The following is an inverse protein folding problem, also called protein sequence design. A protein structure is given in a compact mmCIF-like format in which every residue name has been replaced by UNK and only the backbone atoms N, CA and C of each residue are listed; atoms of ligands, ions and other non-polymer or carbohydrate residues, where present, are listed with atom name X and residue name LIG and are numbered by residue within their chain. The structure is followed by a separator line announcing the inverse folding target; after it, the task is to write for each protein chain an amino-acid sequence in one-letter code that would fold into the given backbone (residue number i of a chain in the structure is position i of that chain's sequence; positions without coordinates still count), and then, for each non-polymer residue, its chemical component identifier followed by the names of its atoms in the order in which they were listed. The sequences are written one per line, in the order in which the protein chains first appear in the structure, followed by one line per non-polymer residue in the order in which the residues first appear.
data_IF_306584473362
#
_entry.id   IF_306584473362
#
_cell.length_a   1.000
_cell.length_b   1.000
_cell.length_c   1.000
_cell.angle_alpha   90.00
_cell.angle_beta   90.00
_cell.angle_gamma   90.00
#
_symmetry.space_group_name_H-M   'P 1'
#
loop_
_entity.id
_entity.type
_entity.pdbx_description
1 polymer ?
#
# COMPACT_ATOMS: atom_id res chain seq x y z
N UNK A 1 29.21 33.19 -0.60
CA UNK A 1 29.37 31.29 -1.39
C UNK A 1 29.11 30.73 0.57
N UNK A 2 27.83 30.14 0.61
CA UNK A 2 27.40 29.40 2.01
C UNK A 2 27.64 28.12 2.00
N UNK A 3 28.54 27.57 2.63
CA UNK A 3 28.73 25.79 2.44
C UNK A 3 27.36 25.49 2.95
N UNK A 4 26.19 25.26 2.46
CA UNK A 4 25.58 24.01 3.02
C UNK A 4 25.88 22.79 3.53
N UNK A 5 25.58 23.18 4.78
CA UNK A 5 26.13 21.93 5.22
C UNK A 5 24.83 20.40 5.14
N UNK A 6 25.35 19.67 4.54
CA UNK A 6 24.28 18.65 4.57
C UNK A 6 24.07 17.82 5.29
N UNK A 7 22.97 17.67 6.26
CA UNK A 7 22.71 17.64 7.30
C UNK A 7 22.64 15.86 6.72
N UNK A 8 23.22 14.95 7.28
CA UNK A 8 23.01 13.34 7.05
C UNK A 8 22.17 12.95 7.95
N UNK A 9 20.80 13.26 7.58
CA UNK A 9 19.64 12.24 8.42
C UNK A 9 18.66 11.60 7.26
N UNK A 10 18.56 10.65 7.53
CA UNK A 10 17.44 9.26 6.57
C UNK A 10 16.25 10.27 5.89
N UNK A 11 15.82 11.64 6.34
CA UNK A 11 14.50 11.67 6.62
C UNK A 11 14.37 13.53 5.88
N UNK A 12 15.29 14.24 5.39
CA UNK A 12 15.16 15.48 4.80
C UNK A 12 13.97 15.66 3.68
N UNK A 13 13.51 14.75 3.21
CA UNK A 13 13.11 14.60 1.73
C UNK A 13 11.79 15.11 1.67
N UNK A 14 10.75 15.58 2.04
CA UNK A 14 9.56 16.70 2.55
C UNK A 14 9.86 17.79 1.21
N UNK A 15 11.50 18.25 1.34
CA UNK A 15 12.14 19.56 0.50
C UNK A 15 12.29 19.02 -0.57
N UNK A 16 12.06 18.28 -0.85
CA UNK A 16 12.11 17.57 -3.03
C UNK A 16 10.85 17.22 -3.11
N UNK A 17 9.17 17.24 -2.45
CA UNK A 17 8.38 17.13 -2.89
C UNK A 17 7.88 18.24 -3.81
N UNK A 18 7.70 18.03 -5.00
CA UNK A 18 7.19 18.83 -5.98
C UNK A 18 5.88 19.76 -5.80
N UNK A 19 6.46 21.75 -6.13
CA UNK A 19 5.10 21.99 -5.71
C UNK A 19 3.62 21.83 -6.58
N UNK A 20 4.13 21.08 -7.62
CA UNK A 20 3.10 20.94 -8.86
C UNK A 20 2.57 19.64 -8.64
N UNK A 21 1.85 19.28 -9.21
CA UNK A 21 0.52 18.21 -9.21
C UNK A 21 1.45 17.30 -10.32
N UNK A 22 2.01 15.67 -10.29
CA UNK A 22 2.89 15.54 -11.07
C UNK A 22 1.68 14.46 -11.65
N UNK A 23 1.84 13.77 -13.16
CA UNK A 23 1.20 12.89 -13.13
C UNK A 23 1.57 11.40 -12.55
N UNK A 24 0.29 10.58 -12.63
CA UNK A 24 0.20 9.23 -11.82
C UNK A 24 1.10 8.39 -12.06
N UNK A 25 1.32 7.55 -10.87
CA UNK A 25 1.97 6.25 -11.05
C UNK A 25 1.72 5.60 -11.77
N UNK A 26 1.49 5.20 -13.01
CA UNK A 26 1.55 3.93 -13.60
C UNK A 26 1.97 3.29 -14.85
N UNK A 27 1.46 2.38 -15.37
CA UNK A 27 2.78 1.69 -16.32
C UNK A 27 2.84 0.09 -15.79
N UNK A 28 3.05 0.39 -14.13
CA UNK A 28 3.83 -0.87 -13.29
C UNK A 28 2.93 -1.98 -13.43
N UNK A 29 1.58 -1.44 -13.07
CA UNK A 29 0.57 -2.31 -13.19
C UNK A 29 0.17 -3.52 -14.80
N UNK A 30 0.81 -2.87 -15.44
CA UNK A 30 0.74 -4.05 -16.29
C UNK A 30 1.79 -4.93 -16.08
N UNK A 31 2.62 -5.02 -15.62
CA UNK A 31 3.97 -5.89 -15.33
C UNK A 31 3.69 -6.97 -14.59
N UNK A 32 4.16 -7.94 -15.23
CA UNK A 32 4.14 -10.07 -14.77
C UNK A 32 4.66 -9.49 -13.33
N UNK A 33 4.16 -10.24 -12.15
CA UNK A 33 4.45 -10.08 -10.94
C UNK A 33 6.19 -11.25 -11.38
N UNK A 34 7.33 -11.03 -10.53
CA UNK A 34 8.58 -11.62 -10.57
C UNK A 34 9.22 -11.95 -9.45
N UNK A 35 10.18 -12.93 -9.36
CA UNK A 35 11.29 -13.00 -8.31
C UNK A 35 11.78 -11.38 -7.91
N UNK A 36 12.25 -11.40 -6.58
CA UNK A 36 12.83 -9.99 -6.43
C UNK A 36 14.25 -10.01 -7.21
N UNK A 37 14.88 -11.01 -7.34
CA UNK A 37 15.91 -10.83 -8.47
C UNK A 37 15.58 -10.73 -10.01
N UNK A 38 14.63 -10.27 -10.18
CA UNK A 38 14.18 -10.15 -11.69
C UNK A 38 13.79 -8.87 -11.75
N UNK A 39 13.15 -8.40 -10.58
CA UNK A 39 12.26 -7.30 -10.57
C UNK A 39 13.22 -6.13 -10.09
N UNK A 40 14.56 -6.41 -9.46
CA UNK A 40 15.43 -5.35 -9.60
C UNK A 40 17.00 -5.72 -10.76
N UNK A 41 16.35 -6.52 -11.74
CA UNK A 41 17.70 -6.19 -12.76
C UNK A 41 17.63 -4.96 -13.28
N UNK A 42 16.50 -4.07 -13.96
CA UNK A 42 16.81 -2.53 -14.69
C UNK A 42 17.19 -1.71 -13.63
N UNK A 43 17.16 -2.15 -12.48
CA UNK A 43 17.77 -0.96 -11.00
C UNK A 43 19.50 -1.36 -11.28
N UNK A 44 20.47 -2.35 -11.70
CA UNK A 44 21.77 -2.62 -11.44
C UNK A 44 22.49 -0.94 -11.74
N UNK A 45 22.34 -0.32 -13.31
CA UNK A 45 22.58 0.59 -13.40
C UNK A 45 22.67 1.90 -12.61
N UNK A 46 21.38 1.83 -11.38
CA UNK A 46 21.03 2.87 -10.93
C UNK A 46 21.31 3.07 -9.38
N UNK A 47 21.33 1.35 -8.61
CA UNK A 47 21.37 1.52 -7.65
C UNK A 47 22.71 -0.04 -7.51
N UNK A 48 23.72 0.49 -6.76
CA UNK A 48 25.15 -0.15 -6.32
C UNK A 48 24.72 -1.23 -5.18
N UNK A 49 25.51 -2.15 -5.50
CA UNK A 49 25.42 -3.16 -3.97
C UNK A 49 24.48 -3.61 -4.47
N UNK A 50 23.31 -3.61 -5.49
CA UNK A 50 22.16 -4.24 -5.57
C UNK A 50 22.18 -5.98 -5.17
N UNK A 51 22.38 -6.75 -5.94
CA UNK A 51 22.72 -8.24 -5.79
C UNK A 51 23.10 -8.80 -4.13
N UNK A 52 23.93 -8.14 -3.46
CA UNK A 52 24.04 -8.37 -2.26
C UNK A 52 23.27 -8.48 -1.13
N UNK A 53 22.35 -7.15 -1.18
CA UNK A 53 21.57 -6.69 -0.20
C UNK A 53 20.51 -7.37 -0.94
N UNK A 54 19.92 -7.78 -2.11
CA UNK A 54 19.18 -8.70 -2.19
C UNK A 54 19.14 -10.35 -1.95
N UNK A 55 20.34 -10.47 -1.90
CA UNK A 55 20.40 -11.83 -1.19
C UNK A 55 20.70 -12.02 0.45
N UNK A 56 20.41 -10.67 1.06
CA UNK A 56 20.65 -10.58 2.17
C UNK A 56 19.04 -10.65 2.87
N UNK A 57 18.18 -9.51 2.19
CA UNK A 57 16.46 -9.59 1.78
C UNK A 57 15.66 -10.88 1.93
N UNK A 58 16.01 -11.77 1.40
CA UNK A 58 15.61 -13.03 0.85
C UNK A 58 15.98 -14.14 1.83
N UNK A 59 17.04 -13.62 2.52
CA UNK A 59 17.66 -14.54 3.77
C UNK A 59 16.97 -14.57 4.91
N UNK A 60 16.58 -13.59 5.07
CA UNK A 60 15.90 -12.71 6.19
C UNK A 60 14.71 -13.42 6.10
N UNK A 61 14.19 -13.53 5.12
CA UNK A 61 12.16 -13.64 4.75
C UNK A 61 12.17 -14.73 3.99
N UNK A 62 12.87 -15.84 4.85
CA UNK A 62 12.58 -17.37 4.42
C UNK A 62 11.32 -17.99 4.84
N UNK A 63 10.95 -17.71 6.16
CA UNK A 63 9.33 -17.29 6.51
C UNK A 63 8.53 -16.34 6.89
N UNK A 64 8.00 -15.81 5.31
CA UNK A 64 7.21 -14.34 5.43
C UNK A 64 6.37 -14.96 6.02
N UNK A 65 5.74 -13.99 6.82
CA UNK A 65 4.61 -13.83 7.57
C UNK A 65 3.63 -13.29 6.76
N UNK A 66 1.81 -12.95 7.41
CA UNK A 66 0.73 -12.25 6.48
C UNK A 66 0.49 -12.70 5.03
N UNK A 67 0.99 -14.38 5.38
CA UNK A 67 0.55 -15.15 3.75
C UNK A 67 1.17 -14.49 2.30
N UNK A 68 2.62 -13.70 2.95
CA UNK A 68 3.48 -12.93 1.67
C UNK A 68 4.26 -13.94 0.90
N UNK A 69 4.67 -14.33 -0.36
CA UNK A 69 5.56 -14.85 -0.86
C UNK A 69 7.12 -14.17 0.06
N UNK A 70 8.27 -14.93 -0.39
CA UNK A 70 9.47 -14.86 0.13
C UNK A 70 9.71 -13.49 -0.61
N UNK A 71 9.48 -13.39 -1.98
CA UNK A 71 10.06 -12.08 -2.57
C UNK A 71 9.14 -11.10 -2.37
N UNK A 72 7.93 -11.11 -1.97
CA UNK A 72 7.17 -10.11 -1.45
C UNK A 72 7.36 -9.34 -0.27
N UNK A 73 7.82 -10.19 1.20
CA UNK A 73 8.39 -9.65 1.90
C UNK A 73 10.00 -9.14 1.98
N UNK A 74 10.40 -10.24 1.25
CA UNK A 74 12.42 -9.63 0.71
C UNK A 74 12.35 -8.51 0.47
N UNK A 75 11.32 -8.08 -0.65
CA UNK A 75 10.89 -6.18 -1.36
C UNK A 75 10.84 -5.29 -0.14
N UNK A 76 9.54 -5.78 0.42
CA UNK A 76 9.85 -4.72 1.75
C UNK A 76 11.06 -4.69 2.21
N UNK A 77 11.88 -5.82 2.91
CA UNK A 77 12.83 -6.19 3.50
C UNK A 77 13.83 -5.19 3.00
N UNK A 78 14.12 -5.26 1.61
CA UNK A 78 14.93 -4.49 1.15
C UNK A 78 14.93 -3.19 0.79
N UNK A 79 13.81 -2.68 0.66
CA UNK A 79 13.19 -1.19 0.89
C UNK A 79 13.67 -0.59 1.98
N UNK A 80 13.43 -1.06 3.47
CA UNK A 80 14.10 -0.83 4.61
C UNK A 80 15.45 -0.73 5.09
N UNK A 81 16.29 -1.27 4.45
CA UNK A 81 17.96 -1.61 4.47
C UNK A 81 18.29 -0.09 4.34
N UNK A 82 19.26 -0.03 4.97
CA UNK A 82 19.97 1.40 5.32
C UNK A 82 21.47 0.88 5.15
N UNK A 83 21.81 1.47 3.82
CA UNK A 83 23.38 1.51 3.48
C UNK A 83 24.42 2.67 3.57
N UNK A 84 25.07 2.38 3.56
CA UNK A 84 26.49 3.72 3.69
C UNK A 84 27.04 4.29 2.26
N UNK A 85 26.75 5.40 1.72
CA UNK A 85 25.90 6.42 2.64
C UNK A 85 24.84 6.27 2.39
N UNK A 86 23.69 6.87 3.37
CA UNK A 86 22.07 6.84 2.75
C UNK A 86 21.91 7.11 1.96
N UNK A 87 22.11 8.29 1.32
CA UNK A 87 21.53 8.54 -0.19
C UNK A 87 21.88 7.53 -1.04
N UNK A 88 22.56 6.23 -0.77
CA UNK A 88 22.43 5.17 -1.41
C UNK A 88 21.68 3.84 -1.46
N UNK A 89 21.09 4.25 -0.50
CA UNK A 89 19.97 3.06 -0.06
C UNK A 89 18.76 3.14 -0.92
N UNK A 90 18.68 2.01 -1.64
CA UNK A 90 17.03 1.78 -2.15
C UNK A 90 16.15 2.81 -2.10
N UNK A 91 15.57 3.00 -0.89
CA UNK A 91 14.80 3.55 -0.52
C UNK A 91 14.41 5.03 -0.85
N UNK A 92 16.01 5.60 -0.68
CA UNK A 92 16.44 7.18 -1.16
C UNK A 92 16.32 7.56 -1.96
N UNK A 93 16.96 6.48 -3.01
CA UNK A 93 17.10 6.66 -4.94
C UNK A 93 15.70 6.40 -5.18
N UNK A 94 14.92 5.41 -4.82
CA UNK A 94 13.34 4.80 -5.21
C UNK A 94 12.25 6.29 -5.03
N UNK A 95 12.65 6.56 -3.14
CA UNK A 95 11.74 8.27 -3.06
C UNK A 95 12.28 9.27 -3.75
N UNK A 96 13.84 9.67 -4.38
CA UNK A 96 13.62 10.67 -5.14
C UNK A 96 13.44 10.68 -6.63
N UNK A 97 13.22 9.35 -6.98
CA UNK A 97 12.52 8.84 -8.13
C UNK A 97 11.26 9.21 -8.42
N UNK A 98 10.10 8.86 -7.42
CA UNK A 98 8.66 9.43 -7.35
C UNK A 98 8.29 10.38 -7.37
N UNK A 99 9.40 11.14 -6.63
CA UNK A 99 9.16 12.65 -6.72
C UNK A 99 9.35 13.87 -7.65
N UNK A 100 10.69 12.93 -8.78
CA UNK A 100 10.90 13.36 -9.90
C UNK A 100 10.00 13.60 -11.12
N UNK A 101 9.74 15.09 -11.70
CA UNK A 101 8.67 15.30 -12.73
C UNK A 101 8.46 14.50 -13.74
N UNK A 102 10.59 14.21 -14.35
CA UNK A 102 9.98 13.06 -15.63
C UNK A 102 9.68 11.77 -14.62
N UNK A 103 8.37 11.29 -14.99
CA UNK A 103 7.92 9.82 -15.29
C UNK A 103 8.48 9.13 -15.99
N UNK A 104 9.65 9.31 -16.93
CA UNK A 104 9.84 7.98 -18.10
C UNK A 104 10.98 7.46 -16.85
N UNK A 105 11.58 7.89 -15.54
CA UNK A 105 12.88 7.83 -14.68
C UNK A 105 12.38 6.65 -13.94
N UNK A 106 10.93 6.72 -14.13
CA UNK A 106 10.18 5.00 -13.11
C UNK A 106 10.10 4.48 -13.46
N UNK A 107 10.54 3.64 -15.06
CA UNK A 107 10.24 2.97 -16.11
C UNK A 107 11.21 1.88 -15.32
N UNK A 108 12.40 2.23 -15.12
CA UNK A 108 13.41 1.22 -14.58
C UNK A 108 12.87 0.44 -13.22
N UNK A 109 11.99 1.32 -12.85
CA UNK A 109 11.13 0.86 -11.42
C UNK A 109 10.40 -0.07 -11.56
N UNK A 110 9.36 0.35 -12.48
CA UNK A 110 8.01 -0.53 -12.37
C UNK A 110 8.06 -1.82 -11.80
N UNK A 111 9.12 -2.99 -12.31
CA UNK A 111 9.22 -4.33 -12.00
C UNK A 111 9.27 -4.62 -10.44
N UNK A 112 9.68 -4.06 -9.75
CA UNK A 112 10.46 -3.64 -8.53
C UNK A 112 8.80 -3.04 -7.64
N UNK A 113 8.32 -2.24 -8.20
CA UNK A 113 6.73 -1.31 -7.68
C UNK A 113 5.99 -2.20 -7.59
N UNK A 114 5.98 -2.75 -9.15
CA UNK A 114 5.48 -3.98 -9.10
C UNK A 114 4.99 -5.35 -7.89
N UNK A 115 6.48 -5.80 -7.72
CA UNK A 115 6.66 -6.50 -6.57
C UNK A 115 6.00 -5.87 -4.97
N UNK A 116 6.65 -4.92 -4.71
CA UNK A 116 6.81 -4.00 -3.61
C UNK A 116 5.15 -2.96 -3.53
N UNK A 117 4.68 -2.79 -4.21
CA UNK A 117 3.51 -2.31 -4.23
C UNK A 117 2.30 -3.92 -3.97
N UNK A 118 2.79 -4.57 -4.59
CA UNK A 118 1.63 -5.99 -4.33
C UNK A 118 2.04 -6.55 -2.83
N UNK A 119 2.96 -6.50 -2.62
CA UNK A 119 3.53 -6.75 -1.23
C UNK A 119 2.63 -6.12 -0.19
N UNK A 120 2.45 -4.68 0.23
CA UNK A 120 2.32 -3.65 0.57
C UNK A 120 0.97 -3.55 0.79
N UNK A 121 0.40 -3.87 -0.26
CA UNK A 121 -1.48 -4.38 -0.43
C UNK A 121 -1.75 -5.35 0.60
N UNK A 122 -0.93 -6.27 0.68
CA UNK A 122 -1.31 -7.57 1.49
C UNK A 122 -0.73 -7.38 2.95
N UNK A 123 -0.50 -6.49 2.86
CA UNK A 123 0.03 -6.37 4.66
C UNK A 123 -1.37 -5.70 5.14
N UNK A 124 -0.67 -6.10 6.13
CA UNK A 124 -1.72 -5.23 7.43
C UNK A 124 -2.13 -3.91 7.39
N UNK A 125 -3.32 -3.19 7.12
CA UNK A 125 -3.35 -1.78 7.20
C UNK A 125 -3.82 -1.06 8.64
N UNK A 126 -3.62 0.15 8.91
CA UNK A 126 -4.26 0.27 10.01
C UNK A 126 -4.91 1.81 9.96
N UNK A 127 -5.60 2.50 10.57
CA UNK A 127 -6.52 3.56 10.66
C UNK A 127 -6.34 4.16 12.28
N UNK A 128 -5.45 4.85 12.47
CA UNK A 128 -4.74 6.11 13.64
C UNK A 128 -4.03 7.05 13.25
N UNK A 129 -3.43 7.35 14.36
CA UNK A 129 -2.70 8.40 14.17
C UNK A 129 -1.18 7.81 13.90
N UNK A 130 -0.34 8.19 13.31
CA UNK A 130 0.79 7.85 13.01
C UNK A 130 2.19 9.49 13.36
N UNK A 131 3.12 8.85 13.36
CA UNK A 131 4.03 10.14 13.85
C UNK A 131 5.31 9.66 12.85
N UNK A 132 5.64 11.12 12.35
CA UNK A 132 6.58 11.54 11.31
C UNK A 132 7.77 12.39 11.58
N UNK A 133 8.54 12.58 11.91
CA UNK A 133 9.87 13.62 12.57
C UNK A 133 10.59 13.81 11.11
N UNK A 134 10.75 15.09 11.27
CA UNK A 134 11.60 15.82 10.28
C UNK A 134 12.85 16.68 10.84
N UNK A 135 13.99 16.86 10.65
CA UNK A 135 15.11 17.92 11.07
C UNK A 135 14.93 18.93 10.22
N UNK A 136 13.83 19.84 9.81
CA UNK A 136 13.41 20.88 8.79
C UNK A 136 12.49 21.59 9.34
N UNK A 137 12.32 23.12 9.08
CA UNK A 137 11.15 23.55 9.40
C UNK A 137 9.97 23.86 8.04
N UNK A 138 9.13 23.38 7.95
CA UNK A 138 7.98 23.17 7.28
C UNK A 138 6.42 24.50 7.67
N UNK A 139 6.84 24.76 8.59
CA UNK A 139 5.72 25.81 9.47
C UNK A 139 4.88 26.69 8.57
N UNK A 140 5.98 27.17 7.43
CA UNK A 140 5.18 28.15 6.55
C UNK A 140 4.85 27.17 5.28
N UNK A 141 5.58 26.30 4.89
CA UNK A 141 4.70 25.78 3.55
C UNK A 141 3.16 25.00 3.73
N UNK A 142 3.10 24.70 5.18
CA UNK A 142 1.81 23.97 4.83
C UNK A 142 0.63 24.76 5.92
N UNK A 143 0.03 25.64 5.50
CA UNK A 143 -1.17 26.26 5.78
C UNK A 143 -2.51 25.14 6.12
N UNK A 144 -3.23 26.29 7.11
CA UNK A 144 -4.35 24.89 7.79
C UNK A 144 -5.62 24.98 6.49
N UNK A 145 -5.83 23.79 5.82
CA UNK A 145 -6.67 23.91 4.63
C UNK A 145 -6.08 23.61 3.49
N UNK A 146 -4.94 23.93 3.21
CA UNK A 146 -3.93 23.42 2.55
C UNK A 146 -3.74 21.95 2.30
N UNK A 147 -4.23 20.94 0.49
CA UNK A 147 -3.98 20.04 0.19
C UNK A 147 -2.47 19.55 -0.48
N UNK A 148 -2.26 18.76 -0.28
CA UNK A 148 -1.20 18.05 -0.89
C UNK A 148 -1.03 17.09 -1.10
N UNK A 149 0.36 16.46 -2.29
CA UNK A 149 0.83 14.86 -2.62
C UNK A 149 1.71 14.71 -1.83
N UNK A 150 1.86 13.48 -0.98
CA UNK A 150 3.27 12.77 -0.62
C UNK A 150 3.56 12.04 -1.57
N UNK A 151 4.79 11.82 -2.21
CA UNK A 151 4.88 11.18 -3.98
C UNK A 151 5.84 10.05 -3.27
N UNK A 152 6.51 10.12 -2.45
CA UNK A 152 7.57 9.25 -1.75
C UNK A 152 6.41 8.12 -0.96
N UNK A 153 7.58 6.66 -0.71
CA UNK A 153 7.12 6.25 0.11
C UNK A 153 7.12 6.50 2.07
N UNK A 154 6.66 6.88 2.48
CA UNK A 154 6.95 7.40 3.88
C UNK A 154 7.27 6.93 5.29
N UNK A 155 8.15 6.18 5.93
CA UNK A 155 8.36 5.29 6.97
C UNK A 155 8.08 6.36 8.24
N UNK A 156 6.94 5.87 9.13
CA UNK A 156 6.33 6.25 10.38
C UNK A 156 6.45 5.44 11.66
N UNK A 157 5.90 5.97 12.86
CA UNK A 157 5.73 5.14 13.71
C UNK A 157 4.84 5.54 14.46
N UNK A 158 4.44 4.14 15.46
CA UNK A 158 3.09 4.57 16.45
C UNK A 158 3.09 5.12 17.37
N UNK A 159 4.69 4.80 18.03
CA UNK A 159 5.51 5.56 19.42
C UNK A 159 6.04 6.78 18.84
N UNK A 160 5.65 7.56 20.21
CA UNK A 160 5.88 8.80 20.41
C UNK A 160 7.73 8.63 20.92
N UNK A 161 7.93 7.59 21.92
CA UNK A 161 8.98 7.59 22.51
C UNK A 161 10.41 6.97 21.55
N UNK A 162 9.78 6.88 20.27
CA UNK A 162 11.32 6.80 19.37
C UNK A 162 11.36 7.65 18.50
N UNK A 163 10.78 8.64 18.75
CA UNK A 163 11.38 9.77 17.98
C UNK A 163 12.49 10.59 18.72
N UNK A 164 12.42 10.35 20.38
CA UNK A 164 13.82 11.32 20.72
C UNK A 164 14.64 10.74 20.50
N UNK A 165 14.99 9.87 19.25
CA UNK A 165 16.02 9.44 18.69
C UNK A 165 16.66 10.38 17.98
N UNK A 166 17.86 10.24 17.78
CA UNK A 166 18.77 11.60 17.07
C UNK A 166 18.34 10.96 15.38
N UNK A 167 18.38 9.54 15.25
CA UNK A 167 17.88 9.45 13.53
C UNK A 167 16.58 9.43 13.28
N UNK A 168 15.41 9.91 14.13
CA UNK A 168 14.68 10.32 13.99
C UNK A 168 14.30 12.21 14.05
N UNK A 169 13.20 12.23 15.04
CA UNK A 169 13.19 13.41 15.38
C UNK A 169 14.15 14.21 16.25
N UNK A 170 15.42 13.48 17.10
CA UNK A 170 16.03 14.03 18.10
C UNK A 170 15.34 15.50 19.09
N UNK A 171 15.90 16.02 19.57
CA UNK A 171 15.82 17.02 20.62
C UNK A 171 15.97 18.26 20.57
N UNK A 172 16.51 18.65 19.85
CA UNK A 172 17.20 19.59 19.28
C UNK A 172 17.22 19.93 18.11
N UNK A 173 17.80 21.01 17.86
CA UNK A 173 17.47 22.09 16.39
C UNK A 173 16.09 22.08 15.85
N UNK A 174 16.34 22.80 14.47
CA UNK A 174 14.71 23.27 13.79
C UNK A 174 14.30 21.60 13.42
N UNK A 175 12.86 21.31 13.70
CA UNK A 175 12.51 20.33 13.59
C UNK A 175 10.77 20.51 13.06
N UNK A 176 10.11 19.55 12.86
CA UNK A 176 8.85 19.30 12.42
C UNK A 176 8.62 17.85 12.84
N UNK A 177 7.62 17.81 13.24
CA UNK A 177 6.60 16.91 13.25
C UNK A 177 5.15 17.01 12.84
N UNK A 178 4.78 15.89 11.53
CA UNK A 178 3.66 15.58 11.19
C UNK A 178 3.37 14.59 12.51
N UNK A 179 1.94 15.29 12.78
CA UNK A 179 0.71 14.14 13.20
C UNK A 179 0.06 13.31 11.98
N UNK A 180 0.19 12.41 11.79
CA UNK A 180 -0.82 11.93 10.73
C UNK A 180 -1.91 11.03 10.70
N UNK A 181 -2.91 11.30 10.69
CA UNK A 181 -4.41 10.68 10.75
C UNK A 181 -4.61 9.88 9.59
N UNK A 182 -3.63 8.92 9.46
CA UNK A 182 -3.99 7.66 8.07
C UNK A 182 -5.07 6.44 8.47
N UNK A 183 -5.35 6.21 7.38
CA UNK A 183 -6.46 5.36 6.67
C UNK A 183 -6.10 4.46 6.13
N UNK A 184 -5.28 4.06 5.53
CA UNK A 184 -4.33 3.08 5.14
C UNK A 184 -3.10 2.73 4.99
N UNK A 185 -2.32 3.17 6.69
CA UNK A 185 -0.76 2.49 6.53
C UNK A 185 -0.55 1.19 6.84
N UNK A 186 0.71 0.74 6.30
CA UNK A 186 1.05 0.04 6.59
C UNK A 186 2.10 -0.81 7.11
N UNK A 187 1.42 -1.94 8.47
CA UNK A 187 2.11 -2.58 9.52
C UNK A 187 3.08 -3.67 8.92
N UNK A 188 4.53 -3.06 8.62
CA UNK A 188 5.46 -3.60 7.87
C UNK A 188 6.66 -4.17 8.70
N UNK A 189 6.22 -4.06 10.30
CA UNK A 189 7.57 -4.75 11.42
C UNK A 189 8.03 -6.10 10.96
N UNK A 190 7.03 -6.62 10.77
CA UNK A 190 7.26 -8.49 10.92
C UNK A 190 8.11 -8.85 9.27
N UNK A 191 8.09 -7.82 9.03
CA UNK A 191 8.83 -7.90 7.35
C UNK A 191 10.09 -6.55 7.21
N UNK A 192 9.78 -5.38 8.02
CA UNK A 192 11.10 -4.65 8.10
C UNK A 192 12.59 -4.92 8.44
N UNK A 193 13.93 -4.65 7.33
CA UNK A 193 15.30 -4.86 8.73
C UNK A 193 15.01 -4.56 9.97
N UNK A 194 14.44 -3.46 10.26
CA UNK A 194 14.15 -2.73 11.97
C UNK A 194 13.06 -3.49 12.59
N UNK A 195 12.99 -4.68 12.88
CA UNK A 195 12.11 -5.46 13.54
C UNK A 195 11.42 -4.89 14.82
N UNK A 196 12.43 -4.05 15.55
CA UNK A 196 11.96 -3.14 16.65
C UNK A 196 11.28 -1.57 16.89
N UNK A 197 11.24 -1.08 15.21
CA UNK A 197 10.75 -0.11 15.19
C UNK A 197 9.50 0.30 14.88
N UNK A 198 8.59 -0.87 14.98
CA UNK A 198 7.26 -0.84 14.81
C UNK A 198 6.73 -0.04 13.48
N UNK A 199 7.18 -0.21 12.74
CA UNK A 199 7.51 0.22 11.57
C UNK A 199 6.35 0.29 10.80
N UNK A 200 5.82 1.96 10.23
CA UNK A 200 4.40 1.92 8.88
C UNK A 200 4.79 2.83 7.90
N UNK A 201 4.51 2.33 6.96
CA UNK A 201 4.48 3.02 5.97
C UNK A 201 3.16 3.27 5.75
N UNK A 202 3.44 4.53 4.70
CA UNK A 202 2.21 5.31 3.83
C UNK A 202 2.48 5.29 2.60
N UNK A 203 1.68 5.00 2.18
CA UNK A 203 1.59 4.23 0.33
C UNK A 203 2.40 5.71 -0.11
N UNK A 204 3.28 5.05 -1.56
CA UNK A 204 3.38 6.67 -2.63
C UNK A 204 2.31 7.29 -3.13
N UNK A 205 2.04 8.63 -2.96
CA UNK A 205 0.63 9.32 -3.75
C UNK A 205 -0.11 9.90 -2.69
N UNK A 206 0.08 9.64 -1.17
CA UNK A 206 -0.70 9.85 -0.36
C UNK A 206 -1.37 11.04 0.18
N UNK A 207 -2.56 11.48 -0.62
CA UNK A 207 -3.21 12.59 -0.45
C UNK A 207 -3.73 12.76 0.75
N UNK A 208 -3.31 14.25 1.24
CA UNK A 208 -3.24 14.93 2.51
C UNK A 208 -4.00 16.22 2.67
N UNK A 209 -4.87 16.66 3.75
CA UNK A 209 -5.29 17.67 4.00
C UNK A 209 -4.20 18.22 5.74
N UNK A 210 -3.93 19.63 5.48
CA UNK A 210 -3.78 20.27 6.57
C UNK A 210 -4.63 20.45 7.35
N UNK A 211 -4.52 19.95 8.73
CA UNK A 211 -5.78 20.09 9.37
C UNK A 211 -5.86 21.16 10.71
N UNK A 212 -4.33 21.36 11.04
CA UNK A 212 -3.79 22.22 12.12
C UNK A 212 -2.08 22.29 11.89
N UNK A 213 -1.80 23.80 12.61
CA UNK A 213 -0.05 23.86 13.01
C UNK A 213 -0.21 24.41 14.27
N UNK A 214 1.05 24.22 15.13
CA UNK A 214 1.09 24.41 16.28
C UNK A 214 2.77 24.78 16.42
N UNK A 215 3.14 26.19 16.82
CA UNK A 215 4.55 26.68 17.60
C UNK A 215 4.54 25.60 18.61
N UNK A 216 5.46 24.62 19.03
CA UNK A 216 6.06 24.29 20.20
C UNK A 216 7.35 25.04 20.47
N UNK A 217 7.47 26.02 20.38
CA UNK A 217 8.65 26.54 20.42
C UNK A 217 10.00 25.96 19.82
N UNK A 218 11.07 26.87 20.62
CA UNK A 218 12.47 26.28 20.23
C UNK A 218 12.83 25.69 18.98
N UNK A 219 12.19 26.53 17.59
CA UNK A 219 12.63 25.69 16.42
C UNK A 219 11.93 24.35 16.43
N UNK A 220 10.63 23.81 17.02
CA UNK A 220 10.04 22.60 17.16
C UNK A 220 8.54 23.52 16.72
N UNK A 221 7.83 22.31 15.42
CA UNK A 221 6.71 22.44 14.50
C UNK A 221 5.86 21.44 14.93
N UNK A 222 4.57 21.29 14.78
CA UNK A 222 4.05 20.16 14.57
C UNK A 222 2.40 20.68 13.49
N UNK A 223 2.86 19.85 12.88
CA UNK A 223 1.84 19.87 11.74
C UNK A 223 0.90 18.62 11.63
N UNK A 224 -0.66 18.71 11.74
CA UNK A 224 -1.51 17.72 11.74
C UNK A 224 -2.03 18.14 10.36
N UNK A 225 -2.52 17.04 9.72
CA UNK A 225 -2.52 16.18 8.56
C UNK A 225 -3.47 14.85 8.17
N UNK A 226 -4.68 14.82 7.62
CA UNK A 226 -5.13 14.15 7.41
C UNK A 226 -5.09 13.14 6.07
N UNK A 227 -4.88 12.20 5.71
CA UNK A 227 -5.40 11.67 4.49
C UNK A 227 -6.50 11.57 4.00
N UNK A 228 -6.80 12.00 3.02
CA UNK A 228 -8.46 12.16 2.03
C UNK A 228 -8.02 11.58 0.70
N UNK A 229 -9.53 11.63 0.06
CA UNK A 229 -9.63 11.00 -1.04
C UNK A 229 -9.08 12.53 -2.15
N UNK A 230 -8.04 11.99 -2.83
CA UNK A 230 -7.77 12.45 -3.88
C UNK A 230 -8.86 12.64 -5.19
N UNK A 231 -8.11 14.01 -6.01
CA UNK A 231 -9.85 14.67 -6.75
C UNK A 231 -9.38 12.92 -8.29
N UNK A 232 -8.47 12.70 -8.00
CA UNK A 232 -7.93 11.64 -9.60
C UNK A 232 -7.07 10.50 -8.43
N UNK A 233 -6.50 10.00 -9.52
CA UNK A 233 -5.68 8.03 -9.18
C UNK A 233 -4.54 8.88 -9.06
N UNK A 234 -3.38 8.77 -7.92
CA UNK A 234 -2.58 9.13 -7.65
C UNK A 234 -1.11 7.97 -8.20
N UNK A 235 -1.43 6.73 -7.61
CA UNK A 235 -1.19 5.58 -7.97
C UNK A 235 -1.84 4.37 -8.13
N UNK A 236 -1.82 4.00 -9.26
CA UNK A 236 -2.59 2.55 -10.02
C UNK A 236 -2.41 1.39 -8.83
N UNK A 237 -3.58 0.59 -8.51
CA UNK A 237 -3.46 -0.81 -8.19
C UNK A 237 -2.32 -1.32 -8.73
N UNK A 238 -1.24 -2.37 -7.94
CA UNK A 238 -0.77 -3.34 -8.73
C UNK A 238 -1.29 -4.17 -9.38
N UNK A 239 -3.00 -4.37 -9.03
CA UNK A 239 -3.91 -5.85 -9.78
C UNK A 239 -4.50 -5.15 -10.52
N UNK A 240 -4.63 -6.26 -11.21
CA UNK A 240 -5.06 -6.12 -12.88
C UNK A 240 -6.28 -5.02 -12.26
N UNK A 241 -6.52 -4.39 -13.18
CA UNK A 241 -7.94 -3.53 -13.42
C UNK A 241 -8.87 -4.33 -13.90
N UNK A 242 -9.73 -4.94 -12.74
CA UNK A 242 -10.65 -5.65 -12.89
C UNK A 242 -12.09 -4.95 -13.34
N UNK A 243 -12.18 -4.82 -14.57
CA UNK A 243 -13.09 -3.94 -15.32
C UNK A 243 -14.36 -4.82 -15.19
N UNK A 244 -15.09 -4.10 -14.86
CA UNK A 244 -16.76 -4.40 -14.49
C UNK A 244 -17.46 -3.13 -15.09
N UNK A 245 -19.04 -3.64 -15.57
CA UNK A 245 -19.68 -3.07 -16.41
C UNK A 245 -20.49 -2.12 -15.47
N UNK A 246 -20.67 -2.65 -14.09
CA UNK A 246 -21.36 -1.89 -13.02
C UNK A 246 -20.41 -0.97 -12.64
N UNK A 247 -20.56 0.56 -12.77
CA UNK A 247 -19.88 1.67 -12.22
C UNK A 247 -19.92 1.76 -10.79
N UNK A 248 -20.90 0.81 -9.94
CA UNK A 248 -21.30 1.36 -8.71
C UNK A 248 -20.14 -0.03 -7.71
N UNK A 249 -20.11 -1.02 -8.79
CA UNK A 249 -18.89 -2.28 -8.15
C UNK A 249 -17.56 -1.64 -8.23
N UNK A 250 -17.04 -0.73 -9.16
CA UNK A 250 -15.59 -0.64 -9.33
C UNK A 250 -15.21 0.41 -8.36
N UNK A 251 -15.80 1.11 -7.04
CA UNK A 251 -14.84 1.30 -6.77
C UNK A 251 -14.52 0.38 -5.51
N UNK A 252 -15.32 -0.37 -5.47
CA UNK A 252 -15.61 -1.56 -4.62
C UNK A 252 -14.18 -2.63 -4.26
N UNK A 253 -13.95 -2.91 -5.90
CA UNK A 253 -13.21 -3.93 -6.49
C UNK A 253 -11.35 -3.54 -6.38
N UNK A 254 -11.72 -1.99 -6.38
CA UNK A 254 -10.19 -1.13 -6.23
C UNK A 254 -9.60 -1.54 -4.93
N UNK A 255 -10.61 -0.95 -4.43
CA UNK A 255 -10.80 -1.25 -2.25
C UNK A 255 -10.56 -2.51 -1.99
N UNK A 256 -11.34 -3.73 -2.36
CA UNK A 256 -11.32 -4.75 -1.69
C UNK A 256 -9.95 -5.33 -1.17
N UNK A 257 -8.92 -5.05 -1.32
CA UNK A 257 -7.30 -5.05 -0.95
C UNK A 257 -7.04 -4.60 0.57
N UNK A 258 -7.70 -3.77 0.98
CA UNK A 258 -7.75 -3.21 2.68
C UNK A 258 -8.92 -3.45 3.09
N UNK A 259 -10.55 -3.75 2.67
CA UNK A 259 -11.37 -3.72 2.96
C UNK A 259 -11.98 -5.39 3.81
N UNK A 260 -12.66 -5.59 4.87
CA UNK A 260 -13.04 -6.61 5.13
C UNK A 260 -14.15 -6.89 5.27
N UNK A 261 -14.78 -6.24 4.98
CA UNK A 261 -16.73 -5.95 4.63
C UNK A 261 -17.18 -5.24 3.62
N UNK A 262 -17.59 -6.21 2.29
CA UNK A 262 -18.03 -5.19 1.20
C UNK A 262 -19.84 -5.68 1.11
N UNK A 263 -20.80 -4.47 1.04
CA UNK A 263 -22.18 -5.22 0.68
C UNK A 263 -22.81 -4.40 -0.12
N UNK A 264 -22.94 -5.16 -1.28
CA UNK A 264 -23.01 -5.10 -2.64
C UNK A 264 -24.49 -5.87 -3.39
N UNK A 265 -25.39 -5.35 -2.18
CA UNK A 265 -26.73 -6.08 -2.12
C UNK A 265 -28.07 -5.33 -3.13
N UNK A 266 -28.49 -5.66 -4.07
CA UNK A 266 -29.27 -5.00 -5.00
C UNK A 266 -28.66 -3.81 -5.95
N UNK A 267 -27.34 -3.89 -6.63
CA UNK A 267 -26.50 -3.22 -7.00
C UNK A 267 -26.82 -3.71 -8.83
N UNK A 268 -27.28 -4.84 -9.41
CA UNK A 268 -27.51 -5.48 -10.55
C UNK A 268 -26.17 -6.04 -10.61
N UNK A 269 -25.44 -6.58 -10.12
CA UNK A 269 -24.11 -7.03 -10.29
C UNK A 269 -25.27 -8.45 -11.28
N UNK A 270 -23.63 -8.73 -12.42
CA UNK A 270 -24.31 -9.66 -13.54
C UNK A 270 -23.46 -10.91 -13.14
N UNK A 271 -23.40 -11.84 -14.11
CA UNK A 271 -22.50 -13.19 -14.32
C UNK A 271 -21.42 -12.32 -14.66
N UNK A 272 -21.38 -11.68 -15.50
CA UNK A 272 -19.38 -10.93 -15.59
C UNK A 272 -19.02 -9.94 -14.99
N UNK A 273 -19.78 -9.39 -13.80
CA UNK A 273 -19.40 -8.61 -12.62
C UNK A 273 -19.35 -9.65 -11.22
N UNK A 274 -20.14 -10.81 -11.24
CA UNK A 274 -19.64 -11.75 -10.91
C UNK A 274 -18.31 -12.63 -11.06
N UNK A 275 -17.99 -13.04 -12.26
CA UNK A 275 -16.79 -13.76 -12.80
C UNK A 275 -15.67 -12.64 -12.25
N UNK A 276 -15.86 -11.12 -12.37
CA UNK A 276 -14.86 -10.28 -12.06
C UNK A 276 -14.14 -10.00 -10.05
N UNK A 277 -15.44 -9.88 -10.05
CA UNK A 277 -15.44 -10.61 -8.25
C UNK A 277 -14.88 -11.61 -7.94
N UNK A 278 -14.53 -12.73 -8.87
CA UNK A 278 -14.11 -14.15 -8.22
C UNK A 278 -12.62 -14.02 -8.61
N UNK A 279 -12.54 -13.23 -9.92
CA UNK A 279 -11.09 -13.02 -9.59
C UNK A 279 -10.47 -12.33 -8.64
N UNK A 280 -10.86 -11.35 -8.09
CA UNK A 280 -10.85 -10.62 -7.25
C UNK A 280 -10.46 -11.23 -5.93
N UNK A 281 -11.54 -12.27 -5.86
CA UNK A 281 -11.54 -13.48 -4.56
C UNK A 281 -10.55 -14.33 -4.45
N UNK A 282 -10.04 -14.70 -5.23
CA UNK A 282 -9.20 -15.44 -5.42
C UNK A 282 -7.33 -14.83 -5.10
N UNK A 283 -7.34 -13.95 -4.97
CA UNK A 283 -6.00 -12.74 -4.73
C UNK A 283 -6.12 -12.47 -3.04
N UNK A 284 -7.91 -12.22 -2.98
CA UNK A 284 -8.08 -11.42 -2.18
C UNK A 284 -7.45 -11.96 -0.52
N UNK A 285 -6.87 -11.32 0.33
CA UNK A 285 -6.34 -11.98 1.92
C UNK A 285 -6.84 -11.22 2.78
N UNK A 286 -8.03 -10.28 2.76
CA UNK A 286 -8.33 -9.12 3.72
C UNK A 286 -9.90 -9.13 4.10
N UNK A 287 -10.68 -9.61 3.08
CA UNK A 287 -12.24 -10.01 2.98
C UNK A 287 -12.56 -11.01 3.88
N UNK A 288 -13.68 -10.28 4.77
CA UNK A 288 -14.09 -11.67 5.33
C UNK A 288 -15.55 -11.72 5.54
N UNK A 289 -15.98 -10.41 4.55
CA UNK A 289 -17.82 -10.93 4.78
C UNK A 289 -18.07 -10.22 3.73
N UNK A 290 -18.90 -11.31 2.65
CA UNK A 290 -19.67 -10.19 0.85
C UNK A 290 -20.60 -10.78 1.19
N UNK A 291 -21.46 -9.72 0.67
CA UNK A 291 -22.92 -9.44 0.49
C UNK A 291 -23.40 -9.02 -0.76
N UNK A 292 -23.95 -10.60 -1.57
CA UNK A 292 -23.97 -10.18 -2.63
C UNK A 292 -25.89 -10.69 -3.11
N UNK A 293 -25.94 -10.41 -1.96
CA UNK A 293 -27.84 -10.35 -2.22
C UNK A 293 -28.54 -9.47 -2.75
N UNK A 294 -29.64 -10.31 -3.52
CA UNK A 294 -30.81 -9.23 -4.56
C UNK A 294 -30.33 -8.85 -5.79
N UNK A 295 -28.98 -9.72 -6.26
CA UNK A 295 -28.28 -9.27 -7.87
C UNK A 295 -28.64 -10.57 -8.94
N UNK A 296 -28.16 -9.69 -9.98
CA UNK A 296 -28.58 -10.79 -11.10
C UNK A 296 -27.27 -12.38 -11.86
N UNK A 297 -26.73 -12.59 -10.36
CA UNK A 297 -25.41 -13.69 -10.63
C UNK A 297 -26.33 -14.94 -11.36
N UNK A 298 -26.05 -15.50 -12.44
CA UNK A 298 -26.81 -16.59 -13.26
C UNK A 298 -25.59 -17.53 -12.42
N UNK A 299 -25.64 -19.20 -12.63
CA UNK A 299 -25.63 -20.52 -12.64
C UNK A 299 -24.14 -20.16 -12.96
N UNK A 300 -23.62 -19.54 -13.87
CA UNK A 300 -21.57 -19.52 -14.50
C UNK A 300 -21.10 -18.13 -13.53
N UNK A 301 -21.98 -17.20 -12.77
CA UNK A 301 -21.21 -16.34 -11.90
C UNK A 301 -21.36 -17.16 -10.77
N UNK A 302 -22.15 -18.15 -10.30
CA UNK A 302 -22.13 -18.94 -9.29
C UNK A 302 -20.79 -19.93 -9.34
N UNK A 303 -20.43 -20.68 -10.03
CA UNK A 303 -19.54 -21.43 -10.41
C UNK A 303 -18.19 -20.67 -10.40
N UNK A 304 -18.38 -19.17 -10.99
CA UNK A 304 -16.81 -18.61 -10.91
C UNK A 304 -16.89 -18.32 -9.36
N UNK A 305 -17.73 -17.88 -8.46
CA UNK A 305 -17.50 -17.56 -7.46
C UNK A 305 -17.08 -18.78 -6.13
N UNK A 306 -17.35 -19.95 -7.05
CA UNK A 306 -17.04 -21.29 -5.81
C UNK A 306 -15.69 -21.48 -6.52
N UNK A 307 -15.22 -21.56 -7.67
CA UNK A 307 -13.95 -21.66 -7.80
C UNK A 307 -13.08 -20.40 -7.10
N UNK A 308 -13.53 -19.10 -6.94
CA UNK A 308 -13.14 -18.61 -6.31
C UNK A 308 -12.97 -19.16 -4.46
N UNK A 309 -13.87 -19.43 -4.33
CA UNK A 309 -14.19 -20.10 -2.48
C UNK A 309 -13.03 -21.00 -2.40
N UNK A 310 -12.71 -22.41 -3.86
CA UNK A 310 -11.83 -23.36 -3.45
C UNK A 310 -10.42 -22.89 -3.05
N UNK A 311 -9.91 -22.03 -3.09
CA UNK A 311 -8.58 -21.07 -3.02
C UNK A 311 -8.56 -20.00 -1.78
N UNK A 312 -9.66 -18.82 -1.60
CA UNK A 312 -10.10 -18.04 -0.54
C UNK A 312 -10.37 -18.89 0.53
N UNK A 313 -9.12 -18.74 1.57
CA UNK A 313 -9.31 -18.79 3.18
C UNK A 313 -9.39 -17.72 3.94
N UNK A 314 -9.77 -16.91 3.28
CA UNK A 314 -10.04 -15.53 4.39
C UNK A 314 -11.62 -15.35 4.54
N UNK A 315 -12.48 -15.68 3.45
CA UNK A 315 -13.76 -14.75 3.32
C UNK A 315 -14.56 -16.16 4.56
N UNK A 316 -15.53 -15.59 5.49
CA UNK A 316 -16.02 -16.24 6.13
C UNK A 316 -17.61 -16.21 6.21
N UNK A 317 -17.79 -15.02 5.70
CA UNK A 317 -19.36 -14.91 5.51
C UNK A 317 -19.33 -14.59 3.75
N UNK A 318 -20.38 -15.57 3.07
CA UNK A 318 -21.27 -15.15 2.07
C UNK A 318 -22.69 -15.15 1.91
N UNK A 319 -23.24 -13.95 1.44
CA UNK A 319 -24.81 -13.78 0.70
C UNK A 319 -24.93 -13.75 -0.56
N UNK A 320 -25.68 -14.62 -0.82
CA UNK A 320 -26.24 -14.81 -2.29
C UNK A 320 -27.39 -15.26 -2.48
N UNK A 321 -28.49 -14.85 -1.44
CA UNK A 321 -29.62 -14.87 -1.24
C UNK A 321 -30.31 -14.19 -2.73
N UNK A 322 -31.87 -14.35 -2.77
CA UNK A 322 -32.18 -13.81 -3.97
C UNK A 322 -31.35 -13.38 -5.20
N UNK A 323 -30.53 -14.15 -5.91
CA UNK A 323 -29.57 -14.37 -7.27
C UNK A 323 -30.20 -15.32 -8.37
N UNK A 324 -30.00 -15.46 -9.70
CA UNK A 324 -30.50 -16.52 -10.60
C UNK A 324 -29.41 -17.35 -10.60
N UNK A 325 -28.99 -17.68 -9.82
CA UNK A 325 -28.21 -18.80 -9.59
C UNK A 325 -29.07 -20.38 -10.01
N UNK A 326 -28.76 -20.92 -11.06
CA UNK A 326 -29.73 -22.44 -10.97
C UNK A 326 -28.86 -23.53 -10.76
N UNK A 327 -29.43 -24.49 -9.94
CA UNK A 327 -28.83 -25.87 -9.30
C UNK A 327 -28.03 -26.28 -10.02
N UNK A 328 -27.04 -26.00 -11.50
CA UNK A 328 -25.41 -25.96 -11.56
C UNK A 328 -24.62 -24.71 -11.01
N UNK A 329 -24.98 -23.96 -10.78
CA UNK A 329 -24.07 -23.08 -10.11
C UNK A 329 -24.35 -23.35 -8.33
N UNK A 330 -25.68 -23.98 -7.81
CA UNK A 330 -25.17 -24.51 -6.58
C UNK A 330 -25.01 -25.70 -6.05
N UNK A 331 -24.59 -26.65 -6.63
CA UNK A 331 -23.55 -27.91 -6.99
C UNK A 331 -22.52 -27.15 -6.90
N UNK A 332 -21.51 -26.66 -8.19
CA UNK A 332 -20.49 -26.04 -7.72
C UNK A 332 -20.16 -25.25 -6.38
N UNK A 333 -20.83 -24.70 -5.55
CA UNK A 333 -20.69 -23.39 -4.59
C UNK A 333 -20.81 -24.89 -3.35
N UNK A 334 -21.56 -25.52 -3.38
CA UNK A 334 -21.61 -26.95 -2.37
C UNK A 334 -20.59 -27.45 -2.50
N UNK A 335 -19.97 -27.56 -3.63
CA UNK A 335 -18.83 -28.80 -3.73
C UNK A 335 -17.29 -27.42 -3.43
N UNK A 336 -17.60 -26.19 -4.04
CA UNK A 336 -16.60 -25.40 -2.94
C UNK A 336 -16.73 -25.40 -1.55
N UNK A 337 -17.70 -25.51 -0.80
CA UNK A 337 -17.98 -25.41 0.49
C UNK A 337 -17.01 -26.54 1.64
N UNK A 338 -17.56 -27.93 0.58
CA UNK A 338 -16.78 -29.03 1.32
C UNK A 338 -15.07 -28.63 1.46
N UNK A 339 -14.90 -28.49 0.40
CA UNK A 339 -13.30 -27.64 0.38
C UNK A 339 -12.70 -26.97 1.13
N UNK A 340 -13.38 -25.70 1.29
CA UNK A 340 -13.18 -24.25 1.97
C UNK A 340 -13.56 -24.34 3.30
N UNK A 341 -12.66 -23.98 4.03
CA UNK A 341 -12.39 -24.86 5.63
C UNK A 341 -12.97 -23.01 6.57
N UNK A 342 -12.72 -21.87 5.54
CA UNK A 342 -13.15 -20.97 6.26
C UNK A 342 -14.36 -20.28 6.46
N UNK A 343 -15.01 -20.27 5.50
CA UNK A 343 -16.43 -20.13 5.42
C UNK A 343 -17.20 -20.71 6.13
N UNK A 344 -18.07 -19.79 7.05
CA UNK A 344 -19.13 -20.15 8.41
C UNK A 344 -20.49 -20.12 7.94
N UNK A 345 -20.62 -18.78 7.15
CA UNK A 345 -22.13 -18.42 7.02
C UNK A 345 -22.28 -18.07 5.61
N UNK A 346 -23.30 -18.86 5.02
CA UNK A 346 -23.60 -18.92 3.48
C UNK A 346 -25.02 -18.67 3.48
N UNK A 347 -25.24 -18.01 2.87
CA UNK A 347 -27.19 -17.33 2.38
C UNK A 347 -27.78 -17.24 1.41
#
# INVERSE_FOLDING_TARGET
MANKSISNSRFTDLDEEPHTLLLPIEGYQHMKLMSLEDAVRSLHPIVDNLERNVWIAKHNCKSAPDSLTVDQSASIHLYTMEWKPSSNSLYSILNRTLRNEDRDSLIPWFPYLKLFLTALHNVPSIEQVVWRGIKADFSMKFDTGHTFVWWGVSSCTESLDGLNKEQFLGKTGTRTLFSIQCHNGKKIHSHSHFKNEQEILLMPGTYFEVKGKVDGGSNFNIIHVEETTPPYVLCESPFDKLQCKNKRLEPELQALHSISEVKLRNLGIDEEDAQVLAKALKVNKTLTTLDLGGNQISARGGEALAEALKVNKTLTTLNLRSNQISARGDEALVEAMKLNKSLRLFY
#
